data_IF_279235069466
#
_entry.id   IF_279235069466
#
_cell.length_a   1.000
_cell.length_b   1.000
_cell.length_c   1.000
_cell.angle_alpha   90.00
_cell.angle_beta   90.00
_cell.angle_gamma   90.00
#
_symmetry.space_group_name_H-M   'P 1'
#
loop_
_entity.id
_entity.type
_entity.pdbx_description
1 polymer ?
#
# COMPACT_ATOMS: atom_id res chain seq x y z
N UNK A 1 -41.43 -13.79 8.79
CA UNK A 1 -40.73 -12.94 7.29
C UNK A 1 -40.36 -11.66 7.84
N UNK A 2 -38.88 -11.21 7.85
CA UNK A 2 -38.34 -10.21 8.21
C UNK A 2 -37.96 -9.50 7.18
N UNK A 3 -38.10 -8.03 6.89
CA UNK A 3 -38.56 -6.89 6.14
C UNK A 3 -36.73 -6.77 5.91
N UNK A 4 -36.00 -6.62 5.09
CA UNK A 4 -34.76 -6.16 5.05
C UNK A 4 -34.79 -5.13 3.88
N UNK A 5 -34.36 -3.74 4.95
CA UNK A 5 -34.98 -2.11 4.55
C UNK A 5 -33.50 -2.06 4.14
N UNK A 6 -33.17 -2.25 2.27
CA UNK A 6 -31.85 -1.20 2.04
C UNK A 6 -32.30 0.09 1.78
N UNK A 7 -30.83 0.93 2.87
CA UNK A 7 -31.22 2.57 3.13
C UNK A 7 -29.70 2.97 1.88
N UNK A 8 -30.24 4.07 0.99
CA UNK A 8 -29.23 4.34 0.51
C UNK A 8 -28.74 5.92 1.07
N UNK A 9 -27.53 6.21 1.91
CA UNK A 9 -27.28 7.37 2.33
C UNK A 9 -26.31 7.91 1.34
N UNK A 10 -26.73 9.33 1.14
CA UNK A 10 -25.56 10.55 0.17
C UNK A 10 -25.21 11.47 1.11
N UNK A 11 -23.78 11.24 1.44
CA UNK A 11 -23.03 12.33 2.23
C UNK A 11 -22.83 13.63 0.85
N UNK A 12 -23.15 15.15 1.90
CA UNK A 12 -22.89 16.20 0.93
C UNK A 12 -22.12 17.31 1.99
N UNK A 13 -20.58 16.86 1.49
CA UNK A 13 -19.26 17.14 2.41
C UNK A 13 -19.44 18.73 2.26
N UNK A 14 -18.78 19.37 3.64
CA UNK A 14 -18.18 21.00 3.37
C UNK A 14 -17.22 20.79 2.90
N UNK A 15 -16.32 21.96 2.30
CA UNK A 15 -15.38 21.74 1.47
C UNK A 15 -13.98 21.75 2.47
N UNK A 16 -14.10 21.51 3.71
CA UNK A 16 -13.14 21.00 4.89
C UNK A 16 -12.96 19.44 4.87
N UNK A 17 -14.27 19.08 4.88
CA UNK A 17 -14.51 17.76 4.56
C UNK A 17 -14.30 16.82 3.50
N UNK A 18 -14.01 17.58 2.48
CA UNK A 18 -13.63 17.31 1.12
C UNK A 18 -12.02 17.14 0.83
N UNK A 19 -11.23 18.43 1.29
CA UNK A 19 -10.03 18.39 1.61
C UNK A 19 -9.57 17.35 2.25
N UNK A 20 -10.04 16.95 3.56
CA UNK A 20 -9.78 15.99 4.67
C UNK A 20 -9.48 14.82 4.28
N UNK A 21 -10.93 14.72 3.70
CA UNK A 21 -11.19 13.15 2.95
C UNK A 21 -10.20 12.82 1.30
N UNK A 22 -9.96 13.69 0.52
CA UNK A 22 -9.20 13.65 -0.53
C UNK A 22 -7.78 13.13 0.02
N UNK A 23 -7.05 14.41 1.35
CA UNK A 23 -6.22 13.94 1.90
C UNK A 23 -5.72 12.47 2.82
N UNK A 24 -7.08 11.91 3.27
CA UNK A 24 -7.09 10.72 3.58
C UNK A 24 -6.85 9.59 2.77
N UNK A 25 -7.52 9.90 1.33
CA UNK A 25 -7.37 9.15 -0.09
C UNK A 25 -5.89 8.80 -0.35
N UNK A 26 -5.26 10.03 -0.44
CA UNK A 26 -3.58 10.39 -0.55
C UNK A 26 -3.09 9.49 0.11
N UNK A 27 -3.25 9.84 1.37
CA UNK A 27 -2.38 8.71 2.06
C UNK A 27 -2.37 7.33 1.89
N UNK A 28 -3.77 6.58 1.58
CA UNK A 28 -3.93 5.61 1.40
C UNK A 28 -3.08 4.90 0.18
N UNK A 29 -3.60 6.01 -0.83
CA UNK A 29 -2.77 5.04 -1.68
C UNK A 29 -1.34 5.03 -2.00
N UNK A 30 -0.75 6.52 -0.94
CA UNK A 30 0.69 6.09 -0.89
C UNK A 30 1.18 5.03 0.01
N UNK A 31 0.34 4.42 1.05
CA UNK A 31 0.75 3.40 1.83
C UNK A 31 0.52 2.16 1.34
N UNK A 32 -0.35 1.82 0.44
CA UNK A 32 -0.98 0.95 -0.52
C UNK A 32 0.15 0.61 -1.43
N UNK A 33 0.40 1.69 -2.06
CA UNK A 33 1.74 1.86 -3.05
C UNK A 33 2.77 1.31 -2.31
N UNK A 34 3.14 1.72 -1.32
CA UNK A 34 4.25 1.35 -0.85
C UNK A 34 4.55 -0.17 -0.68
N UNK A 35 3.63 -0.84 0.00
CA UNK A 35 2.97 -1.46 1.06
C UNK A 35 3.24 -2.61 -0.73
N UNK A 36 2.68 -2.68 -1.55
CA UNK A 36 2.21 -3.15 -2.60
C UNK A 36 4.00 -3.52 -3.42
N UNK A 37 4.85 -2.35 -3.90
CA UNK A 37 6.48 -2.17 -4.13
C UNK A 37 6.40 -3.22 -3.09
N UNK A 38 6.84 -3.32 -1.95
CA UNK A 38 7.95 -4.63 -1.14
C UNK A 38 7.56 -6.33 -1.88
N UNK A 39 6.21 -6.56 -1.52
CA UNK A 39 5.51 -7.30 -2.22
C UNK A 39 5.99 -7.60 -3.35
N UNK A 40 6.14 -6.75 -4.43
CA UNK A 40 6.39 -6.84 -6.12
C UNK A 40 7.80 -7.22 -6.38
N UNK A 41 8.68 -6.42 -5.38
CA UNK A 41 10.37 -6.71 -5.51
C UNK A 41 10.98 -8.14 -4.93
N UNK A 42 10.45 -7.95 -3.88
CA UNK A 42 10.38 -9.51 -3.52
C UNK A 42 10.29 -11.00 -4.18
N UNK A 43 8.84 -10.85 -4.67
CA UNK A 43 8.80 -11.76 -6.43
C UNK A 43 10.05 -11.30 -7.02
N UNK A 44 9.81 -10.41 -6.96
CA UNK A 44 10.86 -10.10 -8.43
C UNK A 44 12.07 -10.78 -7.97
N UNK A 45 12.55 -10.06 -7.11
CA UNK A 45 13.75 -10.85 -6.59
C UNK A 45 14.18 -12.32 -6.45
N UNK A 46 12.95 -13.22 -6.44
CA UNK A 46 12.94 -14.82 -6.32
C UNK A 46 12.66 -15.48 -7.65
N UNK A 47 12.23 -14.85 -8.57
CA UNK A 47 11.62 -15.03 -9.60
C UNK A 47 12.83 -14.62 -10.61
N UNK A 48 13.26 -16.45 -10.70
CA UNK A 48 14.26 -16.80 -12.04
C UNK A 48 13.79 -17.55 -12.76
N UNK A 49 13.56 -17.06 -14.42
CA UNK A 49 13.55 -17.95 -15.43
C UNK A 49 14.06 -19.22 -15.58
N UNK A 50 13.67 -20.04 -15.94
CA UNK A 50 14.50 -21.56 -15.43
C UNK A 50 15.58 -21.62 -16.45
N UNK A 51 15.37 -20.85 -18.15
CA UNK A 51 16.46 -21.19 -19.35
C UNK A 51 17.33 -19.95 -19.02
N UNK A 52 17.16 -19.23 -18.47
CA UNK A 52 18.45 -18.31 -18.68
C UNK A 52 18.57 -17.09 -17.04
N UNK A 53 19.42 -16.29 -17.14
CA UNK A 53 19.73 -15.65 -15.91
C UNK A 53 19.89 -14.44 -16.49
N UNK A 54 19.15 -12.98 -15.94
CA UNK A 54 19.54 -12.30 -16.62
C UNK A 54 20.67 -11.16 -16.37
N UNK A 55 21.24 -10.77 -17.40
CA UNK A 55 22.66 -10.29 -17.56
C UNK A 55 22.66 -9.11 -17.47
N UNK A 56 21.36 -8.04 -17.66
CA UNK A 56 21.59 -6.53 -17.41
C UNK A 56 21.29 -6.06 -16.07
N UNK A 57 20.31 -6.70 -15.30
CA UNK A 57 19.57 -6.50 -14.14
C UNK A 57 18.68 -7.65 -13.25
N UNK A 58 19.33 -7.73 -11.92
CA UNK A 58 18.64 -7.85 -11.07
C UNK A 58 18.41 -7.47 -9.82
N UNK A 59 17.05 -7.92 -9.00
CA UNK A 59 16.85 -7.35 -8.02
C UNK A 59 17.95 -7.49 -6.76
N UNK A 60 17.99 -6.05 -6.38
CA UNK A 60 19.22 -6.45 -4.99
C UNK A 60 18.66 -6.54 -3.86
N UNK A 61 18.60 -8.01 -3.78
CA UNK A 61 17.51 -7.89 -2.19
C UNK A 61 18.32 -8.82 -1.68
N UNK A 62 18.33 -8.88 -0.06
CA UNK A 62 19.28 -9.88 1.06
C UNK A 62 18.55 -11.33 0.43
N UNK A 63 19.05 -12.40 0.44
CA UNK A 63 18.87 -14.11 0.73
C UNK A 63 17.58 -14.22 1.49
N UNK A 64 17.91 -13.48 2.90
CA UNK A 64 17.57 -14.12 4.00
C UNK A 64 15.91 -13.11 4.41
N UNK A 65 16.02 -11.83 3.32
CA UNK A 65 14.79 -10.81 3.47
C UNK A 65 13.81 -12.07 3.61
N UNK A 66 12.49 -11.59 4.94
CA UNK A 66 11.77 -12.79 5.08
C UNK A 66 10.27 -12.05 3.51
N UNK A 67 8.98 -13.24 3.38
CA UNK A 67 8.45 -12.32 2.88
C UNK A 67 7.57 -11.00 3.47
N UNK A 68 7.23 -9.98 2.70
CA UNK A 68 6.52 -9.11 3.48
C UNK A 68 5.33 -9.21 4.17
N UNK A 69 4.74 -9.99 4.58
CA UNK A 69 3.67 -10.36 5.32
C UNK A 69 3.18 -8.95 5.88
N UNK A 70 1.58 -9.33 5.59
CA UNK A 70 1.13 -8.47 6.13
C UNK A 70 1.55 -7.57 7.50
N UNK A 71 1.22 -8.45 8.42
CA UNK A 71 1.96 -7.93 9.74
C UNK A 71 2.98 -7.17 9.87
N UNK A 72 4.52 -7.50 9.06
CA UNK A 72 5.42 -6.99 9.10
C UNK A 72 5.13 -5.39 7.98
N UNK A 73 4.36 -5.44 7.20
CA UNK A 73 3.76 -4.38 6.39
C UNK A 73 3.00 -3.10 7.17
N UNK A 74 2.16 -3.62 8.41
CA UNK A 74 1.57 -2.99 9.18
C UNK A 74 2.63 -2.60 10.20
N UNK A 75 3.36 -2.91 10.71
CA UNK A 75 4.07 -2.30 11.36
C UNK A 75 4.72 -1.62 11.16
N UNK A 76 5.35 -1.24 9.59
CA UNK A 76 6.29 -0.73 8.98
C UNK A 76 5.10 0.60 8.42
N UNK A 77 3.97 0.98 8.71
CA UNK A 77 3.43 1.86 8.54
C UNK A 77 3.40 3.37 9.22
N UNK A 78 3.52 2.67 10.81
CA UNK A 78 3.58 4.26 11.59
C UNK A 78 4.92 5.07 10.92
N UNK A 79 5.91 4.33 10.51
CA UNK A 79 6.87 4.86 9.95
C UNK A 79 7.05 5.35 8.33
N UNK A 80 6.60 4.65 7.73
CA UNK A 80 6.61 5.12 6.40
C UNK A 80 5.63 6.30 6.10
N UNK A 81 5.01 6.45 6.92
CA UNK A 81 3.76 7.59 7.18
C UNK A 81 4.88 8.94 7.50
N UNK A 82 5.24 8.87 8.61
CA UNK A 82 6.01 10.19 8.51
C UNK A 82 7.42 10.28 7.65
N UNK A 83 8.00 9.18 7.01
CA UNK A 83 8.62 9.13 6.21
C UNK A 83 8.18 10.42 4.88
N UNK A 84 7.26 10.01 4.55
CA UNK A 84 6.22 10.09 3.22
C UNK A 84 4.77 11.01 3.02
N UNK A 85 4.48 11.52 3.79
CA UNK A 85 3.11 11.97 4.08
C UNK A 85 3.39 13.26 4.78
N UNK A 86 3.72 14.75 4.35
CA UNK A 86 4.08 15.92 5.09
C UNK A 86 2.40 15.96 6.05
N UNK A 87 2.56 16.26 7.05
CA UNK A 87 1.35 16.81 8.27
C UNK A 87 0.65 17.98 6.77
N UNK A 88 -0.49 17.86 7.42
CA UNK A 88 -1.51 19.33 6.90
C UNK A 88 -1.05 20.04 7.28
N UNK A 89 -0.24 21.52 6.72
CA UNK A 89 -0.53 22.95 7.22
C UNK A 89 -1.70 23.62 7.47
#
# INVERSE_FOLDING_TARGET
MTLIMNYCYRIYPDAIQEQTMLHWLEISRKVYNYAWREIKDWVNSRKCSLDYCSLEREYIVPADKPFPTYYIQQNALPKAKEERIPPIG
#
